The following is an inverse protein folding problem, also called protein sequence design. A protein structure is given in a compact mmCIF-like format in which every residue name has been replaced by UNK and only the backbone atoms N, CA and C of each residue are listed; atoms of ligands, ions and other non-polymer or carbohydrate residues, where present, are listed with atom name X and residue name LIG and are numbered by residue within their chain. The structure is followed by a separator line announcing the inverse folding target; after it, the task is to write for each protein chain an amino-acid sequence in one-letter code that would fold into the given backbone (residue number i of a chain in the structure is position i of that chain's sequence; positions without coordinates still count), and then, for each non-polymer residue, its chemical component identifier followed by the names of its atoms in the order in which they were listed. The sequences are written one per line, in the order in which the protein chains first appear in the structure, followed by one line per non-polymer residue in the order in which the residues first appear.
data_IF_110504840585
#
_entry.id   IF_110504840585
#
_cell.length_a   1.000
_cell.length_b   1.000
_cell.length_c   1.000
_cell.angle_alpha   90.00
_cell.angle_beta   90.00
_cell.angle_gamma   90.00
#
_symmetry.space_group_name_H-M   'P 1'
#
loop_
_entity.id
_entity.type
_entity.pdbx_description
1 polymer ?
#
# COMPACT_ATOMS: atom_id res chain seq x y z
N UNK A 1 -1.80 -3.30 2.86
CA UNK A 1 -1.91 -4.93 3.13
C UNK A 1 -2.88 -5.10 4.41
N UNK A 2 -3.70 -5.81 3.46
CA UNK A 2 -5.39 -5.98 4.23
C UNK A 2 -5.47 -7.46 4.23
N UNK A 3 -5.31 -8.27 4.89
CA UNK A 3 -6.31 -9.24 5.32
C UNK A 3 -5.55 -10.10 6.48
N UNK A 4 -6.11 -9.76 7.92
CA UNK A 4 -5.45 -10.57 9.05
C UNK A 4 -7.11 -11.55 8.97
N UNK A 5 -7.55 -12.13 8.12
CA UNK A 5 -8.63 -12.85 7.99
C UNK A 5 -7.90 -14.55 8.14
N UNK A 6 -8.09 -15.23 9.17
CA UNK A 6 -7.74 -16.60 9.38
C UNK A 6 -9.05 -17.46 8.66
N UNK A 7 -9.19 -17.89 7.51
CA UNK A 7 -10.31 -18.64 6.79
C UNK A 7 -10.07 -20.28 7.44
N UNK A 8 -10.91 -20.82 7.17
CA UNK A 8 -11.07 -21.87 7.69
C UNK A 8 -9.92 -23.37 7.24
N UNK A 9 -10.06 -22.89 5.92
CA UNK A 9 -8.54 -23.83 5.32
C UNK A 9 -7.29 -23.89 5.80
N UNK A 10 -6.67 -22.43 6.77
CA UNK A 10 -6.03 -22.70 7.45
C UNK A 10 -6.29 -22.73 8.94
N UNK A 11 -6.77 -23.12 9.46
CA UNK A 11 -6.99 -23.97 10.84
C UNK A 11 -6.85 -25.12 10.90
N UNK A 12 -6.29 -25.95 11.35
CA UNK A 12 -5.48 -27.14 11.98
C UNK A 12 -6.51 -27.82 13.07
N UNK A 13 -7.23 -28.49 12.66
CA UNK A 13 -8.19 -29.52 13.60
C UNK A 13 -9.55 -29.49 12.81
N UNK A 14 -10.60 -29.60 14.07
CA UNK A 14 -12.10 -30.34 13.49
C UNK A 14 -12.36 -29.66 13.29
N UNK A 15 -13.89 -29.28 12.38
CA UNK A 15 -14.83 -28.43 11.87
C UNK A 15 -15.56 -27.59 12.39
N UNK A 16 -15.46 -28.50 14.40
CA UNK A 16 -16.53 -27.89 15.24
C UNK A 16 -15.57 -26.34 15.97
N UNK A 17 -14.61 -26.78 16.14
CA UNK A 17 -13.53 -25.86 16.77
C UNK A 17 -13.75 -24.27 15.96
N UNK A 18 -13.54 -24.84 14.42
CA UNK A 18 -13.36 -23.67 13.62
C UNK A 18 -15.06 -22.67 13.73
N UNK A 19 -16.29 -23.68 13.67
CA UNK A 19 -17.51 -23.03 13.72
C UNK A 19 -17.39 -22.25 15.01
N UNK A 20 -17.21 -23.12 16.29
CA UNK A 20 -17.33 -22.12 17.55
C UNK A 20 -17.12 -21.22 17.49
N UNK A 21 -15.68 -20.75 16.64
CA UNK A 21 -14.34 -19.96 17.26
C UNK A 21 -14.54 -18.53 15.72
N UNK A 22 -15.88 -19.08 14.89
CA UNK A 22 -15.75 -17.73 14.00
C UNK A 22 -16.85 -16.61 14.28
N UNK A 23 -16.15 -15.02 13.61
CA UNK A 23 -17.09 -14.38 13.55
C UNK A 23 -18.24 -14.46 12.52
N UNK A 24 -19.48 -13.72 13.31
CA UNK A 24 -20.81 -14.21 12.73
C UNK A 24 -20.59 -12.81 11.36
N UNK A 25 -19.86 -11.97 11.60
CA UNK A 25 -19.95 -10.80 10.24
C UNK A 25 -18.79 -11.14 9.02
N UNK A 26 -17.80 -11.57 9.25
CA UNK A 26 -16.68 -12.19 8.42
C UNK A 26 -16.81 -13.54 7.85
N UNK A 27 -17.39 -14.09 8.78
CA UNK A 27 -17.49 -16.13 8.57
C UNK A 27 -16.21 -16.55 8.97
N UNK A 28 -14.97 -15.92 9.12
CA UNK A 28 -13.67 -15.95 9.53
C UNK A 28 -13.07 -16.53 11.18
N UNK A 29 -12.27 -17.09 11.66
CA UNK A 29 -11.83 -17.22 12.62
C UNK A 29 -11.77 -15.86 13.67
N UNK A 30 -12.07 -15.87 14.75
CA UNK A 30 -12.50 -14.88 15.40
C UNK A 30 -10.79 -13.88 15.40
N UNK A 31 -10.48 -12.82 15.30
CA UNK A 31 -9.03 -11.98 15.30
C UNK A 31 -9.07 -10.77 16.14
N UNK A 32 -8.70 -11.06 17.03
CA UNK A 32 -9.03 -9.59 18.41
C UNK A 32 -10.01 -9.90 19.00
N UNK A 33 -10.83 -11.14 19.37
CA UNK A 33 -12.22 -11.13 19.46
C UNK A 33 -12.36 -10.04 20.95
N UNK A 34 -14.04 -9.09 20.60
CA UNK A 34 -14.61 -8.33 21.19
C UNK A 34 -15.77 -8.86 21.72
N UNK A 35 -16.69 -8.76 22.88
CA UNK A 35 -17.84 -8.89 22.95
C UNK A 35 -18.53 -8.18 23.64
N UNK A 36 -20.18 -8.07 23.05
CA UNK A 36 -21.40 -7.26 23.10
C UNK A 36 -21.40 -7.52 24.73
N UNK A 37 -21.59 -6.03 25.56
CA UNK A 37 -22.06 -6.02 26.56
C UNK A 37 -23.53 -6.57 26.87
N UNK A 38 -24.22 -6.83 26.20
CA UNK A 38 -25.56 -6.64 26.24
C UNK A 38 -26.11 -8.34 26.16
N UNK A 39 -25.75 -8.74 24.64
CA UNK A 39 -26.40 -9.90 24.39
C UNK A 39 -24.60 -11.39 23.98
N UNK A 40 -23.19 -10.72 24.61
CA UNK A 40 -22.24 -11.19 24.66
C UNK A 40 -21.91 -12.00 23.21
N UNK A 41 -22.60 -11.94 22.53
CA UNK A 41 -22.22 -12.47 20.81
C UNK A 41 -20.82 -11.50 20.80
N UNK A 42 -19.83 -12.07 20.18
CA UNK A 42 -18.54 -11.81 19.62
C UNK A 42 -18.19 -12.03 18.50
N UNK A 43 -16.85 -10.73 18.39
CA UNK A 43 -17.42 -10.39 17.04
C UNK A 43 -15.64 -10.43 16.75
N UNK A 44 -15.15 -10.21 15.57
CA UNK A 44 -13.41 -9.71 15.74
C UNK A 44 -12.99 -8.04 15.58
N UNK A 45 -11.79 -7.53 15.99
CA UNK A 45 -11.81 -5.96 16.59
C UNK A 45 -12.67 -4.85 14.90
N UNK A 46 -12.08 -5.80 13.88
CA UNK A 46 -11.96 -5.13 12.77
C UNK A 46 -13.20 -5.05 12.72
N UNK A 47 -13.85 -6.03 12.91
CA UNK A 47 -15.23 -6.21 12.06
C UNK A 47 -16.75 -5.14 13.07
N UNK A 48 -16.28 -5.09 14.50
CA UNK A 48 -16.96 -4.31 15.07
C UNK A 48 -16.56 -2.89 14.86
N UNK A 49 -14.93 -2.59 14.62
CA UNK A 49 -15.19 -0.99 14.12
C UNK A 49 -15.30 -0.84 13.03
N UNK A 50 -15.30 -1.47 12.32
CA UNK A 50 -16.11 -1.27 10.36
C UNK A 50 -17.50 -1.15 10.77
N UNK A 51 -18.21 -1.53 11.48
CA UNK A 51 -19.67 -1.69 12.49
C UNK A 51 -20.32 0.14 13.00
N UNK A 52 -19.35 0.09 13.50
CA UNK A 52 -19.40 1.22 14.18
C UNK A 52 -18.83 2.73 13.92
N UNK A 53 -17.85 2.84 12.61
CA UNK A 53 -17.43 3.85 11.98
C UNK A 53 -18.31 4.40 10.94
N UNK A 54 -19.95 3.17 10.41
CA UNK A 54 -20.88 3.49 10.16
C UNK A 54 -22.20 4.49 10.39
N UNK A 55 -21.95 5.57 10.21
CA UNK A 55 -23.24 6.30 10.81
C UNK A 55 -24.38 6.37 10.51
N UNK A 56 -25.06 4.84 10.32
CA UNK A 56 -26.09 4.29 9.56
C UNK A 56 -26.35 3.63 11.12
N UNK A 57 -25.29 2.68 11.22
CA UNK A 57 -25.82 1.98 12.77
C UNK A 57 -26.15 2.55 14.08
N UNK A 58 -25.98 4.01 14.13
CA UNK A 58 -26.17 4.26 15.31
C UNK A 58 -25.75 4.03 16.74
N UNK A 59 -24.33 3.44 16.56
CA UNK A 59 -23.63 3.15 17.84
C UNK A 59 -24.25 1.53 18.74
N UNK A 60 -25.04 1.40 17.44
CA UNK A 60 -26.11 0.01 18.14
C UNK A 60 -24.95 -1.71 17.70
N UNK A 61 -25.60 -2.68 18.43
CA UNK A 61 -25.05 -4.01 18.28
C UNK A 61 -25.72 -4.57 17.28
N UNK A 62 -24.86 -4.78 16.19
CA UNK A 62 -25.73 -5.74 15.16
C UNK A 62 -26.33 -6.83 15.48
N UNK A 63 -26.18 -7.57 16.24
CA UNK A 63 -27.01 -8.91 17.01
C UNK A 63 -28.45 -8.67 17.97
N UNK A 64 -28.24 -7.48 18.50
CA UNK A 64 -29.60 -7.43 19.49
C UNK A 64 -30.01 -5.76 19.08
N UNK A 65 -29.41 -5.12 18.38
CA UNK A 65 -30.12 -3.86 17.76
C UNK A 65 -29.89 -2.65 19.71
N UNK A 66 -29.36 -3.36 20.13
CA UNK A 66 -29.35 -2.22 21.56
C UNK A 66 -27.83 -1.17 21.45
N UNK A 67 -27.96 -0.59 22.23
CA UNK A 67 -26.92 0.94 22.12
C UNK A 67 -25.73 0.01 23.03
N UNK A 68 -24.78 -0.58 22.72
CA UNK A 68 -23.61 -1.61 23.25
C UNK A 68 -21.99 -0.72 23.38
N UNK A 69 -21.58 -0.96 24.45
CA UNK A 69 -19.94 -1.07 24.52
C UNK A 69 -19.51 -2.54 24.17
N UNK A 70 -18.37 -2.63 23.05
CA UNK A 70 -18.02 -3.60 23.05
C UNK A 70 -16.50 -3.61 23.65
N UNK A 71 -16.08 -5.04 24.46
CA UNK A 71 -14.96 -5.19 25.54
C UNK A 71 -14.20 -6.47 24.69
N UNK A 72 -12.86 -6.20 24.77
CA UNK A 72 -12.23 -7.15 24.36
C UNK A 72 -12.34 -8.76 25.43
N UNK A 73 -12.05 -10.02 24.82
CA UNK A 73 -13.32 -11.02 25.27
C UNK A 73 -11.55 -11.77 25.69
N UNK A 74 -11.06 -11.32 26.89
CA UNK A 74 -9.68 -11.37 27.43
C UNK A 74 -10.31 -13.54 27.79
N UNK A 75 -10.89 -13.60 27.86
CA UNK A 75 -11.36 -15.48 27.84
C UNK A 75 -10.46 -16.19 26.85
N UNK A 76 -11.26 -15.97 25.49
CA UNK A 76 -10.85 -16.41 24.19
C UNK A 76 -9.57 -16.33 23.72
N UNK A 77 -9.37 -14.45 24.34
CA UNK A 77 -7.74 -14.35 23.72
C UNK A 77 -6.73 -15.02 25.18
N UNK A 78 -6.99 -14.98 25.99
CA UNK A 78 -5.92 -15.71 26.87
C UNK A 78 -5.81 -17.11 27.06
N UNK A 79 -6.89 -18.05 27.17
CA UNK A 79 -7.32 -19.10 27.38
C UNK A 79 -7.72 -20.29 26.03
N UNK A 80 -8.54 -19.76 25.17
CA UNK A 80 -8.52 -20.52 23.95
C UNK A 80 -8.00 -20.47 22.73
N UNK A 81 -8.52 -19.31 22.29
CA UNK A 81 -7.55 -19.05 20.82
C UNK A 81 -6.24 -19.28 20.83
N UNK A 82 -5.40 -19.18 21.55
CA UNK A 82 -3.61 -19.13 22.03
C UNK A 82 -3.40 -20.54 21.34
N UNK A 83 -4.30 -21.81 21.82
CA UNK A 83 -3.88 -22.82 21.46
C UNK A 83 -4.10 -23.55 20.18
N UNK A 84 -5.10 -22.76 19.50
CA UNK A 84 -5.15 -22.92 18.14
C UNK A 84 -4.31 -22.94 16.98
N UNK A 85 -4.04 -23.98 16.47
CA UNK A 85 -2.69 -24.17 15.49
C UNK A 85 -2.97 -23.81 13.84
N UNK A 86 -2.77 -22.86 13.21
CA UNK A 86 -2.48 -22.23 12.16
C UNK A 86 -1.76 -22.18 11.09
N UNK A 87 -2.08 -23.16 10.05
CA UNK A 87 -1.26 -22.28 9.21
C UNK A 87 -0.72 -20.96 8.44
N UNK A 88 0.26 -20.73 8.04
CA UNK A 88 0.36 -19.59 7.59
C UNK A 88 0.43 -19.04 6.25
N UNK A 89 -0.36 -18.00 5.72
CA UNK A 89 -0.82 -17.07 4.92
C UNK A 89 -0.04 -17.55 3.33
N UNK A 90 1.46 -17.70 3.56
CA UNK A 90 1.84 -17.87 2.65
C UNK A 90 2.31 -19.54 2.31
N UNK A 91 1.53 -20.27 3.14
CA UNK A 91 1.62 -21.62 2.33
C UNK A 91 2.02 -21.94 1.16
N UNK A 92 1.20 -21.75 0.10
CA UNK A 92 1.01 -21.55 -1.32
C UNK A 92 2.47 -20.68 -1.75
N UNK A 93 2.87 -20.36 -0.88
CA UNK A 93 4.46 -19.43 -1.45
C UNK A 93 5.54 -20.53 -0.97
N UNK A 94 5.33 -21.15 -0.01
CA UNK A 94 6.40 -22.14 0.35
C UNK A 94 6.17 -22.46 1.85
N UNK A 95 5.50 -21.76 2.56
CA UNK A 95 6.10 -21.56 4.04
C UNK A 95 5.12 -22.85 4.73
N UNK A 96 5.83 -23.47 5.23
CA UNK A 96 5.13 -24.96 5.74
C UNK A 96 4.64 -24.60 7.60
N UNK A 97 5.19 -23.35 7.69
CA UNK A 97 4.71 -23.55 9.35
C UNK A 97 3.15 -23.07 9.53
N UNK A 98 3.51 -24.01 10.85
CA UNK A 98 1.85 -23.98 11.56
C UNK A 98 2.53 -23.59 13.11
N UNK A 99 1.28 -22.34 13.43
CA UNK A 99 1.86 -21.89 14.21
C UNK A 99 0.82 -21.60 15.74
N UNK A 100 0.86 -21.46 16.64
CA UNK A 100 -0.27 -20.90 17.30
C UNK A 100 -0.44 -19.55 17.31
N UNK A 101 -2.28 -19.55 17.52
CA UNK A 101 -2.96 -18.47 17.17
C UNK A 101 -2.29 -17.27 17.36
N UNK A 102 -1.72 -17.03 18.57
CA UNK A 102 -0.55 -15.74 19.27
C UNK A 102 0.38 -15.15 18.77
N UNK A 103 1.28 -15.75 17.76
CA UNK A 103 2.37 -16.37 17.44
C UNK A 103 2.14 -15.75 15.47
N UNK A 104 1.15 -15.90 15.63
CA UNK A 104 0.92 -15.93 13.94
C UNK A 104 1.36 -14.34 12.89
N UNK A 105 0.60 -13.32 13.93
CA UNK A 105 1.07 -12.25 13.34
C UNK A 105 2.30 -11.37 13.31
N UNK A 106 3.15 -11.95 14.55
CA UNK A 106 4.66 -11.48 14.46
C UNK A 106 5.41 -12.59 13.10
N UNK A 107 5.38 -13.71 13.33
CA UNK A 107 5.73 -14.42 11.81
C UNK A 107 5.31 -13.86 10.57
N UNK A 108 3.91 -13.43 10.32
CA UNK A 108 3.57 -13.26 8.88
C UNK A 108 3.56 -12.00 8.62
N UNK A 109 4.32 -11.09 9.85
CA UNK A 109 4.72 -9.83 9.25
C UNK A 109 6.22 -9.23 9.73
N UNK A 110 7.44 -10.40 10.47
CA UNK A 110 8.59 -9.97 10.46
C UNK A 110 9.20 -10.83 10.19
N UNK A 111 8.64 -12.62 10.28
CA UNK A 111 9.43 -13.55 10.49
C UNK A 111 9.90 -14.53 9.22
N UNK A 112 8.41 -13.75 8.57
CA UNK A 112 8.40 -15.19 7.31
C UNK A 112 8.96 -14.87 5.93
N UNK A 113 9.83 -15.68 5.74
CA UNK A 113 10.92 -15.49 4.52
C UNK A 113 10.17 -15.55 3.37
N UNK A 114 8.82 -15.97 2.84
CA UNK A 114 7.96 -16.21 2.08
C UNK A 114 6.83 -14.41 1.85
N UNK A 115 7.28 -13.96 2.87
CA UNK A 115 6.74 -12.65 2.13
C UNK A 115 6.71 -11.83 1.45
N UNK A 116 6.44 -11.87 0.40
CA UNK A 116 6.53 -10.80 -0.19
C UNK A 116 6.61 -9.20 0.07
N UNK A 117 7.83 -8.68 -0.39
CA UNK A 117 7.85 -7.63 0.00
C UNK A 117 8.70 -6.82 -1.73
N UNK A 118 7.99 -5.30 -1.70
CA UNK A 118 8.53 -4.30 -2.82
C UNK A 118 9.95 -4.00 -2.84
N UNK A 119 10.74 -4.59 -3.49
CA UNK A 119 11.73 -4.11 -4.16
C UNK A 119 11.79 -2.02 -4.56
N UNK A 120 12.45 -1.56 -3.83
CA UNK A 120 12.72 -0.40 -4.07
C UNK A 120 13.53 0.26 -4.97
N UNK A 121 14.05 -0.45 -5.58
CA UNK A 121 14.96 0.18 -7.15
C UNK A 121 13.81 -0.14 -8.04
N UNK A 122 13.32 -1.63 -8.36
CA UNK A 122 12.08 -1.93 -9.20
C UNK A 122 11.04 -1.70 -8.98
N UNK A 123 10.75 -1.47 -8.44
CA UNK A 123 9.19 -1.47 -7.48
C UNK A 123 8.50 -2.96 -7.82
N UNK A 124 9.18 -4.54 -8.23
CA UNK A 124 8.79 -5.35 -8.18
C UNK A 124 8.14 -6.29 -6.80
N UNK A 125 7.46 -6.85 -6.93
CA UNK A 125 7.32 -7.67 -5.52
C UNK A 125 8.33 -9.28 -5.23
N UNK A 126 9.36 -9.64 -4.57
CA UNK A 126 10.19 -10.53 -4.35
C UNK A 126 9.62 -10.79 -3.44
N UNK A 127 10.04 -12.52 -3.15
CA UNK A 127 9.96 -13.14 -1.27
C UNK A 127 11.32 -12.49 -1.06
N UNK A 128 10.72 -11.89 0.18
CA UNK A 128 11.91 -11.44 1.43
C UNK A 128 13.34 -12.84 1.35
N UNK A 129 13.10 -13.86 1.04
CA UNK A 129 14.36 -14.78 1.28
C UNK A 129 14.92 -14.37 -0.11
N UNK A 130 14.48 -13.90 -0.98
CA UNK A 130 15.29 -13.65 -2.62
C UNK A 130 15.75 -11.88 -2.22
N UNK A 131 14.75 -11.24 -1.64
CA UNK A 131 15.15 -9.90 -1.88
C UNK A 131 16.54 -9.75 -1.86
N UNK A 132 17.58 -10.26 -1.25
CA UNK A 132 19.22 -9.99 -0.94
C UNK A 132 19.46 -10.10 -2.64
N UNK A 133 19.72 -11.47 -2.69
CA UNK A 133 19.84 -11.91 -4.21
C UNK A 133 19.59 -10.66 -5.37
N UNK A 134 18.17 -10.46 -5.66
CA UNK A 134 17.98 -9.59 -6.37
C UNK A 134 18.21 -8.87 -6.15
N UNK A 135 18.50 -8.13 -5.61
CA UNK A 135 19.18 -6.34 -5.43
C UNK A 135 20.54 -6.89 -5.58
N UNK A 136 21.75 -7.66 -5.46
CA UNK A 136 22.87 -7.88 -6.07
C UNK A 136 23.30 -8.13 -7.49
N UNK A 137 21.96 -9.01 -7.74
CA UNK A 137 22.08 -9.12 -9.63
C UNK A 137 21.16 -8.10 -10.44
N UNK A 138 22.53 -7.51 -10.99
CA UNK A 138 21.72 -6.05 -11.80
C UNK A 138 20.36 -6.90 -12.91
N UNK A 139 20.95 -7.79 -13.67
CA UNK A 139 20.05 -8.42 -14.76
C UNK A 139 18.68 -8.89 -13.83
N UNK A 140 18.68 -8.77 -12.77
CA UNK A 140 17.15 -9.54 -11.78
C UNK A 140 16.40 -7.95 -11.30
N UNK A 141 17.32 -7.01 -10.95
CA UNK A 141 16.90 -5.96 -10.11
C UNK A 141 17.26 -4.53 -11.13
N UNK A 142 15.91 -4.66 -12.39
CA UNK A 142 16.42 -3.06 -13.56
C UNK A 142 15.77 -2.83 -12.47
N UNK A 143 16.18 -1.35 -12.33
CA UNK A 143 15.47 0.00 -11.86
C UNK A 143 14.28 0.86 -12.19
N UNK A 144 13.20 1.10 -12.09
CA UNK A 144 12.67 1.61 -12.75
C UNK A 144 12.77 2.70 -13.66
N UNK A 145 12.13 3.00 -14.98
CA UNK A 145 12.34 4.06 -15.53
C UNK A 145 12.05 4.91 -15.62
N UNK A 146 12.75 6.28 -14.40
CA UNK A 146 12.05 7.38 -13.90
C UNK A 146 11.56 9.22 -15.34
N UNK A 147 10.40 9.29 -15.25
CA UNK A 147 9.64 9.96 -15.90
C UNK A 147 10.66 11.32 -15.75
N UNK A 148 11.12 11.73 -16.53
CA UNK A 148 11.61 13.66 -16.52
C UNK A 148 10.64 14.52 -16.61
N UNK A 149 10.41 15.46 -15.50
CA UNK A 149 9.61 16.44 -15.45
C UNK A 149 9.46 17.10 -16.42
N UNK A 150 10.34 17.88 -16.73
CA UNK A 150 10.84 18.96 -18.13
C UNK A 150 10.54 18.47 -19.27
N UNK A 151 11.55 17.04 -19.71
CA UNK A 151 10.94 16.79 -21.42
C UNK A 151 9.88 15.18 -21.19
N UNK A 152 9.51 14.79 -20.36
CA UNK A 152 8.56 13.85 -20.25
C UNK A 152 8.87 12.29 -20.57
N UNK A 153 10.03 12.25 -21.32
CA UNK A 153 11.07 11.03 -21.58
C UNK A 153 11.28 10.28 -20.13
N UNK A 154 11.10 8.98 -20.69
CA UNK A 154 11.60 8.05 -19.61
C UNK A 154 12.78 7.22 -19.50
N UNK A 155 13.82 7.01 -18.71
CA UNK A 155 15.22 6.71 -18.61
C UNK A 155 15.53 5.98 -17.48
N UNK A 156 17.02 5.58 -17.61
CA UNK A 156 17.25 4.52 -16.27
C UNK A 156 17.80 5.45 -15.24
N UNK A 157 17.84 5.36 -13.91
CA UNK A 157 18.14 5.61 -12.77
C UNK A 157 19.51 5.90 -12.62
N UNK A 158 20.46 5.50 -13.81
CA UNK A 158 22.15 5.60 -13.41
C UNK A 158 21.99 7.00 -14.44
N UNK A 159 21.33 6.94 -15.50
CA UNK A 159 20.96 7.96 -16.65
C UNK A 159 20.52 9.42 -15.57
N UNK A 160 20.37 9.43 -14.22
CA UNK A 160 19.28 11.07 -13.95
C UNK A 160 20.38 12.06 -13.80
N UNK A 161 21.31 11.84 -13.99
CA UNK A 161 21.85 13.12 -13.31
C UNK A 161 22.63 13.64 -15.07
N UNK A 162 22.96 12.84 -15.71
CA UNK A 162 23.23 13.05 -17.19
C UNK A 162 22.00 13.53 -17.86
N UNK A 163 21.03 13.06 -17.94
CA UNK A 163 19.68 13.42 -18.09
C UNK A 163 19.26 14.44 -17.83
N UNK A 164 19.13 14.85 -16.62
CA UNK A 164 18.65 15.99 -16.08
C UNK A 164 19.73 17.31 -16.50
N UNK A 165 20.72 16.96 -16.37
CA UNK A 165 21.55 18.38 -16.86
C UNK A 165 21.60 18.72 -18.53
N UNK A 166 21.58 17.64 -19.17
CA UNK A 166 21.23 17.99 -20.59
C UNK A 166 20.07 18.61 -20.44
N UNK A 167 19.05 17.72 -20.68
CA UNK A 167 17.56 18.17 -20.60
C UNK A 167 17.12 19.96 -19.81
N UNK A 168 18.16 20.13 -18.45
CA UNK A 168 18.00 21.45 -18.27
C UNK A 168 18.81 22.43 -19.08
N UNK A 169 19.62 22.00 -19.61
CA UNK A 169 20.41 22.97 -20.32
C UNK A 169 20.13 23.26 -21.67
N UNK A 170 18.96 22.25 -22.74
CA UNK A 170 18.69 22.82 -23.22
C UNK A 170 16.80 23.41 -23.50
N UNK A 171 16.39 23.10 -22.31
CA UNK A 171 15.88 23.96 -22.26
C UNK A 171 15.93 25.54 -21.53
N UNK A 172 16.62 25.91 -21.28
CA UNK A 172 17.79 27.07 -20.95
C UNK A 172 17.97 27.78 -22.51
N UNK A 173 18.50 26.88 -23.52
CA UNK A 173 18.90 27.22 -24.82
C UNK A 173 17.57 27.65 -25.66
N UNK A 174 16.55 26.70 -25.21
CA UNK A 174 15.27 27.04 -25.69
C UNK A 174 14.34 28.13 -25.87
N UNK A 175 14.55 28.43 -24.17
CA UNK A 175 14.50 29.62 -23.62
C UNK A 175 14.92 31.46 -24.13
N UNK A 176 15.87 30.88 -24.37
CA UNK A 176 17.03 32.05 -24.43
C UNK A 176 17.27 32.38 -26.49
N UNK A 177 16.77 31.25 -26.51
CA UNK A 177 16.88 31.61 -28.63
C UNK A 177 14.68 31.83 -28.96
N UNK A 178 14.17 31.81 -27.94
CA UNK A 178 12.78 32.58 -28.14
C UNK A 178 13.11 34.05 -27.38
N UNK A 179 13.81 34.86 -26.23
CA UNK A 179 13.94 36.07 -25.76
C UNK A 179 14.71 36.69 -27.18
N UNK A 180 15.56 36.11 -27.84
CA UNK A 180 16.62 36.52 -28.89
C UNK A 180 15.45 36.94 -29.76
N UNK A 181 14.76 36.14 -30.58
CA UNK A 181 13.83 36.44 -31.18
C UNK A 181 12.77 37.24 -31.07
N UNK A 182 12.58 37.28 -29.45
CA UNK A 182 11.29 38.73 -29.28
C UNK A 182 12.27 39.70 -29.81
N UNK A 183 13.51 40.16 -28.89
CA UNK A 183 14.36 41.11 -29.12
C UNK A 183 15.00 42.14 -30.55
N UNK A 184 14.93 40.75 -31.31
CA UNK A 184 15.14 40.86 -32.42
C UNK A 184 13.55 41.59 -33.46
N UNK A 185 12.70 40.42 -33.15
CA UNK A 185 11.39 40.96 -33.67
C UNK A 185 10.78 42.58 -33.31
N UNK A 186 10.94 42.62 -31.82
CA UNK A 186 11.47 44.17 -31.39
C UNK A 186 11.71 45.18 -32.07
N UNK A 187 13.52 44.99 -32.30
CA UNK A 187 14.05 45.74 -33.11
C UNK A 187 13.17 46.03 -34.65
N UNK A 188 13.09 45.30 -35.24
CA UNK A 188 12.39 45.51 -36.74
C UNK A 188 11.30 45.75 -36.50
N UNK A 189 10.37 45.96 -35.81
CA UNK A 189 9.19 47.11 -35.08
C UNK A 189 9.57 48.21 -35.15
N UNK A 190 10.53 48.63 -34.10
CA UNK A 190 10.97 49.94 -33.80
C UNK A 190 11.85 50.70 -34.79
N UNK A 191 12.13 49.76 -35.49
CA UNK A 191 13.08 50.35 -37.01
C UNK A 191 12.12 50.91 -37.81
N UNK A 192 10.90 49.74 -38.40
CA UNK A 192 10.20 50.19 -38.71
C UNK A 192 9.15 51.21 -38.27
N UNK A 193 8.83 51.68 -37.29
CA UNK A 193 8.45 52.66 -36.77
C UNK A 193 9.45 53.92 -36.88
N UNK A 194 10.05 54.24 -37.25
CA UNK A 194 11.20 55.04 -37.36
C UNK A 194 11.24 55.62 -39.08
N UNK A 195 11.11 54.97 -40.03
CA UNK A 195 10.46 54.88 -41.14
C UNK A 195 9.20 55.20 -41.41
N UNK A 196 8.35 56.26 -40.61
CA UNK A 196 7.29 56.84 -40.68
C UNK A 196 7.90 58.39 -40.58
N UNK A 197 8.23 58.98 -41.42
CA UNK A 197 8.59 60.63 -41.43
C UNK A 197 7.24 61.26 -41.73
N UNK A 198 6.44 61.84 -40.52
CA UNK A 198 5.05 63.19 -40.80
C UNK A 198 5.16 63.39 -41.71
N UNK A 199 4.05 62.64 -42.65
CA UNK A 199 3.51 63.46 -43.89
C UNK A 199 2.43 64.16 -43.30
N UNK A 200 3.03 65.57 -42.55
CA UNK A 200 2.11 66.75 -42.44
C UNK A 200 1.39 67.29 -43.93
N UNK A 201 -0.35 67.35 -43.88
CA UNK A 201 -0.74 68.24 -44.68
C UNK A 201 -1.98 69.06 -43.50
#
# INVERSE_FOLDING_TARGET
MENNSITRDRVVGNDRTFKEFSCQICQNLLWEPHSCSSCHRILCEKCMQKWFNNPLNRNTCPFCSKPSEYKPCAFLNQYILPYLRIRCRNENLGCKQILPYKQLEHHETADCQYLSEQCMKCNQLILRSKLVEHQQRLEQCISCPIKCTICKNSFEDIDFQAHFTECYQQKIDQLNTNIDFDRNMERHIRDNERITPNSSL
#
